data_IF_803835979338
#
_entry.id   IF_803835979338
#
_cell.length_a   1.000
_cell.length_b   1.000
_cell.length_c   1.000
_cell.angle_alpha   90.00
_cell.angle_beta   90.00
_cell.angle_gamma   90.00
#
_symmetry.space_group_name_H-M   'P 1'
#
loop_
_entity.id
_entity.type
_entity.pdbx_description
1 polymer ?
#
# COMPACT_ATOMS: atom_id res chain seq x y z
N UNK A 1 3.02 13.00 8.44
CA UNK A 1 2.00 11.59 8.65
C UNK A 1 2.52 10.83 9.89
N UNK A 2 1.74 10.10 10.39
CA UNK A 2 2.19 9.86 12.06
C UNK A 2 2.98 8.44 11.26
N UNK A 3 4.14 8.09 12.50
CA UNK A 3 4.88 7.38 12.07
C UNK A 3 3.95 5.98 11.65
N UNK A 4 4.82 4.41 10.66
CA UNK A 4 4.28 3.78 10.73
C UNK A 4 4.65 2.83 11.40
N UNK A 5 3.83 1.66 11.61
CA UNK A 5 4.36 0.28 12.73
C UNK A 5 3.77 -0.95 12.29
N UNK A 6 4.14 -2.10 12.32
CA UNK A 6 4.06 -2.79 11.55
C UNK A 6 3.96 -4.77 12.10
N UNK A 7 3.54 -5.59 12.49
CA UNK A 7 3.99 -7.03 13.28
C UNK A 7 5.23 -7.28 12.35
N UNK A 8 6.08 -7.64 13.21
CA UNK A 8 7.39 -8.05 12.67
C UNK A 8 7.11 -9.47 12.23
N UNK A 9 6.64 -10.52 12.30
CA UNK A 9 6.47 -11.64 11.91
C UNK A 9 5.37 -11.42 10.48
N UNK A 10 4.66 -10.77 10.21
CA UNK A 10 3.95 -10.41 9.40
C UNK A 10 4.92 -10.05 8.18
N UNK A 11 5.98 -9.38 8.59
CA UNK A 11 6.88 -8.37 7.99
C UNK A 11 8.20 -9.66 7.20
N UNK A 12 8.27 -10.94 7.98
CA UNK A 12 8.93 -11.55 8.07
C UNK A 12 8.34 -12.52 6.78
N UNK A 13 7.10 -13.06 6.91
CA UNK A 13 6.23 -13.83 5.79
C UNK A 13 6.11 -13.08 4.91
N UNK A 14 5.91 -11.75 4.45
CA UNK A 14 6.07 -10.70 3.09
C UNK A 14 7.57 -11.01 2.22
N UNK A 15 8.62 -10.75 3.36
CA UNK A 15 9.56 -11.07 2.66
C UNK A 15 9.78 -12.11 2.13
N UNK A 16 9.62 -13.28 2.62
CA UNK A 16 9.66 -14.73 1.98
C UNK A 16 8.53 -15.29 0.98
N UNK A 17 7.74 -14.86 0.97
CA UNK A 17 6.63 -15.35 0.39
C UNK A 17 6.67 -14.25 -1.05
N UNK A 18 6.70 -13.20 -0.56
CA UNK A 18 6.65 -11.79 -1.64
C UNK A 18 7.59 -11.51 -2.36
N UNK A 19 8.89 -11.76 -1.48
CA UNK A 19 9.97 -10.88 -1.88
C UNK A 19 9.53 -8.95 -1.40
N UNK A 20 8.75 -8.90 -0.70
CA UNK A 20 8.29 -7.10 -0.13
C UNK A 20 8.24 -7.35 1.53
N UNK A 21 8.77 -6.13 1.26
CA UNK A 21 9.06 -5.90 3.00
C UNK A 21 8.14 -4.83 3.68
N UNK A 22 7.64 -4.22 4.76
CA UNK A 22 7.04 -2.97 5.25
C UNK A 22 8.03 -1.87 4.88
N UNK A 23 8.82 -2.45 5.28
CA UNK A 23 10.47 -0.89 5.40
C UNK A 23 10.59 -0.42 3.92
N UNK A 24 10.71 -1.51 2.24
CA UNK A 24 10.70 -1.07 1.32
C UNK A 24 9.24 -0.06 1.29
N UNK A 25 8.46 -0.35 1.36
CA UNK A 25 7.07 -0.08 1.10
C UNK A 25 6.78 1.64 2.25
N UNK A 26 7.52 1.70 3.02
CA UNK A 26 7.50 3.13 3.47
C UNK A 26 8.88 3.94 3.05
N UNK A 27 9.90 3.36 2.53
CA UNK A 27 10.67 4.22 1.88
C UNK A 27 10.04 4.66 0.34
N UNK A 28 9.13 3.86 -0.16
CA UNK A 28 8.48 4.26 -1.31
C UNK A 28 7.68 5.39 -0.98
N UNK A 29 6.96 4.92 -0.06
CA UNK A 29 5.61 6.22 0.63
C UNK A 29 6.49 7.47 0.52
N UNK A 30 7.90 7.60 1.18
CA UNK A 30 8.32 8.93 1.72
C UNK A 30 9.14 8.93 -0.15
N UNK A 31 9.40 8.52 -0.11
CA UNK A 31 9.87 9.00 -2.38
C UNK A 31 9.16 9.12 -3.00
N UNK A 32 7.69 9.53 -3.16
CA UNK A 32 6.63 9.90 -3.83
C UNK A 32 6.12 8.88 -3.81
N UNK A 33 6.26 7.18 -4.17
CA UNK A 33 5.70 6.45 -4.31
C UNK A 33 3.78 5.85 -3.86
N UNK A 34 3.32 6.59 -2.61
CA UNK A 34 1.67 6.98 -2.50
C UNK A 34 0.70 7.51 -3.63
N UNK A 35 0.17 6.71 -4.11
CA UNK A 35 -0.53 6.82 -5.42
C UNK A 35 -2.00 7.07 -4.81
N UNK A 36 -2.40 7.02 -3.95
CA UNK A 36 -3.70 6.81 -3.73
C UNK A 36 -4.23 6.20 -2.58
N UNK A 37 -5.45 7.13 -1.51
CA UNK A 37 -5.69 6.13 -0.55
C UNK A 37 -6.61 6.05 -0.15
N UNK A 38 -7.35 4.89 -0.19
CA UNK A 38 -8.80 4.50 -0.09
C UNK A 38 -9.07 3.94 1.00
N UNK A 39 -11.15 3.98 0.49
CA UNK A 39 -11.76 3.99 2.13
C UNK A 39 -12.07 2.41 1.93
N UNK A 40 -12.41 2.18 3.23
CA UNK A 40 -12.29 0.74 3.55
C UNK A 40 -14.07 0.69 2.65
N UNK A 41 -14.56 -0.78 2.20
CA UNK A 41 -15.70 -0.95 1.25
C UNK A 41 -16.97 -0.67 2.53
N UNK A 42 -16.85 -0.91 3.70
CA UNK A 42 -17.62 -0.76 4.99
C UNK A 42 -17.20 0.18 5.74
N UNK A 43 -17.10 1.34 5.47
CA UNK A 43 -16.46 2.69 6.18
C UNK A 43 -17.40 3.18 7.22
N UNK A 44 -18.82 2.31 7.64
CA UNK A 44 -19.55 2.98 8.46
C UNK A 44 -19.23 1.93 9.94
N UNK A 45 -18.68 0.93 9.35
CA UNK A 45 -18.32 -0.16 10.45
C UNK A 45 -17.00 -0.25 10.66
N UNK A 46 -16.06 -0.02 10.13
CA UNK A 46 -14.75 0.56 9.78
C UNK A 46 -14.23 1.60 9.48
N UNK A 47 -14.36 2.90 10.11
CA UNK A 47 -14.19 3.85 9.51
C UNK A 47 -12.39 4.47 9.83
N UNK A 48 -12.00 3.72 10.68
CA UNK A 48 -10.26 3.96 11.03
C UNK A 48 -9.43 3.09 9.83
N UNK A 49 -10.11 2.11 9.32
CA UNK A 49 -9.66 1.22 8.48
C UNK A 49 -10.01 1.59 6.38
N UNK A 50 -8.46 1.99 5.86
CA UNK A 50 -7.84 2.37 5.03
C UNK A 50 -6.98 1.83 4.01
N UNK A 51 -6.88 2.05 2.86
CA UNK A 51 -5.70 0.98 2.15
C UNK A 51 -4.83 2.22 1.54
N UNK A 52 -4.00 2.25 1.39
CA UNK A 52 -2.82 2.97 0.45
C UNK A 52 -2.41 2.03 -0.20
N UNK A 53 -2.15 2.74 -1.76
CA UNK A 53 -2.09 2.65 -3.13
C UNK A 53 -0.72 2.95 -3.30
N UNK A 54 0.10 2.05 -3.39
CA UNK A 54 1.89 2.49 -3.03
C UNK A 54 2.48 1.59 -4.33
N UNK A 55 3.04 3.02 -4.99
CA UNK A 55 4.07 2.35 -6.40
C UNK A 55 5.68 1.86 -5.76
N UNK A 56 5.70 0.53 -5.45
CA UNK A 56 7.14 -0.08 -5.39
C UNK A 56 7.70 -1.20 -6.71
N UNK A 57 9.14 -0.68 -7.13
CA UNK A 57 9.10 -1.70 -8.19
C UNK A 57 8.91 -1.71 -9.28
N UNK A 58 7.72 -0.68 -9.81
CA UNK A 58 7.66 -0.67 -11.29
C UNK A 58 6.00 -1.29 -11.05
N UNK A 59 5.49 -1.32 -10.14
CA UNK A 59 4.63 -2.51 -9.58
C UNK A 59 3.36 -1.49 -8.40
N UNK A 60 1.99 -1.85 -8.96
CA UNK A 60 1.33 -0.90 -7.44
C UNK A 60 0.87 -1.98 -6.48
N UNK A 61 1.00 -1.88 -4.98
CA UNK A 61 0.53 -2.31 -4.22
C UNK A 61 -0.45 -2.27 -3.53
N UNK A 62 -1.28 -2.72 -2.66
CA UNK A 62 -2.71 -2.14 -1.51
C UNK A 62 -1.79 -2.67 -0.52
N UNK A 63 -1.86 -1.62 0.33
CA UNK A 63 -1.52 -1.68 2.15
C UNK A 63 -2.71 -1.09 2.47
N UNK A 64 -3.76 -2.55 3.51
CA UNK A 64 -4.41 -2.11 4.32
C UNK A 64 -3.61 -1.70 5.84
N UNK A 65 -4.57 -0.93 6.12
CA UNK A 65 -3.85 0.09 7.31
C UNK A 65 -4.80 0.30 8.01
N UNK A 66 -4.55 0.42 10.16
CA UNK A 66 -5.49 0.95 10.75
C UNK A 66 -4.80 2.42 11.48
N UNK A 67 -5.78 3.02 11.06
CA UNK A 67 -4.90 4.38 12.13
C UNK A 67 -5.36 4.82 12.93
N UNK A 68 -4.35 5.03 13.87
CA UNK A 68 -4.95 4.82 15.32
C UNK A 68 -4.67 6.46 15.72
N UNK A 69 -4.41 6.63 16.84
CA UNK A 69 -3.98 7.99 17.93
C UNK A 69 -2.82 8.62 17.04
N UNK A 70 -1.67 7.52 17.30
CA UNK A 70 -0.14 8.24 16.97
C UNK A 70 0.39 7.21 16.04
N UNK A 71 -0.16 6.36 15.88
CA UNK A 71 0.22 5.69 14.46
C UNK A 71 -0.52 4.62 13.24
N UNK A 72 0.27 4.74 12.84
CA UNK A 72 -0.82 4.07 11.18
C UNK A 72 0.28 2.77 11.40
N UNK A 73 -0.72 1.45 11.83
CA UNK A 73 -0.43 0.28 11.61
C UNK A 73 -0.99 -0.64 10.16
N UNK A 74 0.18 -0.55 9.49
CA UNK A 74 0.00 -1.45 7.99
C UNK A 74 -0.12 -3.10 8.64
N UNK A 75 -1.36 -3.23 7.64
CA UNK A 75 -2.12 -4.53 8.35
C UNK A 75 -0.98 -5.91 7.31
N UNK A 76 -1.07 -5.62 5.96
CA UNK A 76 -0.26 -6.53 5.29
C UNK A 76 0.14 -5.41 3.86
N UNK A 77 0.79 -6.11 2.82
CA UNK A 77 1.24 -5.88 1.53
C UNK A 77 0.38 -6.50 0.66
N UNK A 78 -0.12 -6.33 -0.93
CA UNK A 78 -1.08 -7.28 -1.78
C UNK A 78 -0.50 -6.33 -2.87
N UNK A 79 -0.10 -7.36 -3.95
CA UNK A 79 0.52 -7.03 -5.44
C UNK A 79 -1.07 -6.47 -6.10
N UNK A 80 -1.24 -5.71 -6.63
CA UNK A 80 -2.33 -5.12 -7.40
C UNK A 80 -2.32 -5.25 -8.44
N UNK A 81 -2.46 -6.02 -9.62
CA UNK A 81 -2.53 -6.10 -10.66
C UNK A 81 -3.48 -4.80 -11.76
N UNK A 82 -4.33 -4.38 -11.00
CA UNK A 82 -5.70 -4.08 -11.31
C UNK A 82 -5.08 -2.33 -10.94
N UNK A 83 -4.43 -2.18 -9.80
CA UNK A 83 -4.37 -1.05 -9.19
C UNK A 83 -2.86 -0.07 -10.13
N UNK A 84 -2.13 -1.68 -10.69
CA UNK A 84 -0.68 -1.10 -11.16
C UNK A 84 -1.12 -0.50 -13.00
N UNK A 85 -1.75 -1.21 -13.06
CA UNK A 85 -2.84 -0.45 -14.87
C UNK A 85 -3.54 0.57 -14.57
N UNK A 86 -4.51 0.82 -13.41
CA UNK A 86 -4.75 2.01 -13.46
C UNK A 86 -4.28 3.00 -12.88
N UNK A 87 -3.75 2.86 -12.12
CA UNK A 87 -3.22 4.38 -11.20
C UNK A 87 -1.41 4.42 -11.54
N UNK A 88 -0.86 3.42 -12.24
CA UNK A 88 1.11 3.47 -12.47
C UNK A 88 1.28 3.55 -13.81
N UNK A 89 0.45 2.64 -14.49
CA UNK A 89 0.77 2.35 -16.54
C UNK A 89 -0.42 3.06 -16.89
N UNK A 90 -1.09 3.62 -16.47
CA UNK A 90 -2.48 4.54 -17.37
C UNK A 90 -1.79 5.18 -18.65
N UNK A 91 -1.46 6.19 -18.40
CA UNK A 91 -0.68 6.67 -19.48
C UNK A 91 0.24 5.89 -20.75
N UNK A 92 0.67 5.05 -19.98
CA UNK A 92 1.67 4.15 -20.68
C UNK A 92 0.26 3.77 -21.76
N UNK A 93 -0.45 3.17 -21.25
CA UNK A 93 -1.64 2.09 -21.94
C UNK A 93 -2.62 3.13 -22.84
N UNK A 94 -2.44 4.55 -22.35
CA UNK A 94 -3.37 5.37 -23.53
C UNK A 94 -2.51 5.89 -24.69
N UNK A 95 -0.86 5.84 -24.21
CA UNK A 95 -0.33 6.07 -25.39
C UNK A 95 -0.22 5.48 -26.52
N UNK A 96 -0.37 3.90 -26.21
CA UNK A 96 -0.18 3.02 -27.44
C UNK A 96 -1.44 2.58 -27.59
N UNK A 97 -2.51 3.31 -27.21
CA UNK A 97 -4.01 3.33 -28.35
C UNK A 97 -3.99 3.90 -29.22
#
# INVERSE_FOLDING_TARGET
MKPFRWSAKKNETLRVERGVSFESIVVAIESGGLLDILAHPNKTRYPRQRVLVVAYDDYAYLVPFVEEDDYIFLKTVIPSRKATRDRLHRGKTDAED
#
